data_IF_522781459677
#
_entry.id   IF_522781459677
#
_cell.length_a   1.000
_cell.length_b   1.000
_cell.length_c   1.000
_cell.angle_alpha   90.00
_cell.angle_beta   90.00
_cell.angle_gamma   90.00
#
_symmetry.space_group_name_H-M   'P 1'
#
loop_
_entity.id
_entity.type
_entity.pdbx_description
1 polymer ?
#
# COMPACT_ATOMS: atom_id res chain seq x y z
N UNK A 1 -14.92 -7.84 -16.60
CA UNK A 1 -13.44 -7.46 -16.97
C UNK A 1 -12.92 -6.34 -16.21
N UNK A 2 -11.98 -6.68 -15.31
CA UNK A 2 -10.97 -5.97 -14.95
C UNK A 2 -10.27 -4.69 -15.50
N UNK A 3 -10.83 -3.42 -15.46
CA UNK A 3 -9.94 -2.37 -16.33
C UNK A 3 -8.47 -2.25 -16.46
N UNK A 4 -8.31 -1.98 -17.58
CA UNK A 4 -6.34 -2.05 -17.67
C UNK A 4 -5.97 -1.24 -16.27
N UNK A 5 -6.51 0.20 -16.18
CA UNK A 5 -6.18 0.84 -14.48
C UNK A 5 -5.99 -0.13 -13.63
N UNK A 6 -6.91 -1.39 -12.98
CA UNK A 6 -6.81 -2.07 -12.32
C UNK A 6 -5.68 -3.15 -12.25
N UNK A 7 -5.31 -3.27 -13.57
CA UNK A 7 -4.67 -4.95 -14.00
C UNK A 7 -3.05 -4.26 -13.65
N UNK A 8 -2.86 -2.84 -14.34
CA UNK A 8 -1.76 -2.24 -13.82
C UNK A 8 -1.39 -1.85 -12.27
N UNK A 9 -2.50 -1.62 -11.73
CA UNK A 9 -2.25 -1.72 -10.06
C UNK A 9 -2.36 -3.12 -9.25
N UNK A 10 -2.70 -4.30 -9.71
CA UNK A 10 -2.60 -5.42 -9.56
C UNK A 10 -1.19 -5.84 -9.70
N UNK A 11 -0.83 -5.86 -10.80
CA UNK A 11 0.91 -5.80 -11.60
C UNK A 11 1.34 -5.21 -10.70
N UNK A 12 1.66 -3.86 -10.11
CA UNK A 12 2.55 -3.37 -9.28
C UNK A 12 2.79 -3.65 -8.02
N UNK A 13 1.12 -3.76 -7.52
CA UNK A 13 1.17 -5.00 -6.05
C UNK A 13 2.08 -5.87 -6.30
N UNK A 14 2.24 -6.82 -6.72
CA UNK A 14 2.75 -8.05 -7.41
C UNK A 14 4.35 -7.66 -7.17
N UNK A 15 4.29 -7.12 -7.44
CA UNK A 15 6.09 -6.16 -8.21
C UNK A 15 6.47 -5.61 -6.54
N UNK A 16 5.56 -4.85 -5.64
CA UNK A 16 6.63 -4.34 -4.80
C UNK A 16 6.21 -5.79 -3.12
N UNK A 17 4.96 -6.66 -3.80
CA UNK A 17 5.29 -7.69 -2.76
C UNK A 17 6.28 -8.72 -3.02
N UNK A 18 6.87 -8.74 -4.28
CA UNK A 18 8.05 -9.04 -4.61
C UNK A 18 9.12 -9.32 -4.09
N UNK A 19 9.18 -7.93 -4.29
CA UNK A 19 10.40 -6.51 -3.89
C UNK A 19 10.84 -7.10 -2.35
N UNK A 20 9.61 -6.91 -1.86
CA UNK A 20 9.68 -7.15 -0.06
C UNK A 20 9.71 -8.51 0.41
N UNK A 21 9.36 -9.57 -0.37
CA UNK A 21 9.48 -10.45 0.10
C UNK A 21 11.12 -11.36 0.21
N UNK A 22 11.63 -10.48 -1.07
CA UNK A 22 12.98 -10.76 -1.39
C UNK A 22 13.95 -10.02 -1.02
N UNK A 23 13.32 -9.05 0.24
CA UNK A 23 14.07 -7.86 0.88
C UNK A 23 14.14 -8.53 2.83
N UNK A 24 13.92 -9.82 2.81
CA UNK A 24 13.42 -9.98 3.75
C UNK A 24 12.14 -10.20 4.81
N UNK A 25 11.02 -9.38 4.04
CA UNK A 25 9.91 -9.21 4.99
C UNK A 25 8.92 -10.48 4.63
N UNK A 26 8.21 -10.58 5.36
CA UNK A 26 7.06 -11.43 5.24
C UNK A 26 5.89 -10.73 5.28
N UNK A 27 5.47 -11.09 3.74
CA UNK A 27 3.68 -10.63 3.39
C UNK A 27 2.77 -11.31 4.57
N UNK A 28 1.71 -10.86 5.33
CA UNK A 28 0.93 -11.40 5.84
C UNK A 28 -0.73 -11.16 5.57
N UNK A 29 -0.99 -10.41 4.77
CA UNK A 29 -1.69 -9.93 3.96
C UNK A 29 -1.84 -8.58 2.64
N UNK A 30 -2.61 -9.11 1.79
CA UNK A 30 -2.49 -8.56 0.66
C UNK A 30 -4.25 -7.59 0.69
N UNK A 31 -4.42 -6.84 0.04
CA UNK A 31 -5.71 -6.05 -0.14
C UNK A 31 -6.96 -5.91 0.57
N UNK A 32 -6.48 -5.74 2.01
CA UNK A 32 -6.84 -5.66 2.98
C UNK A 32 -8.08 -4.42 3.15
N UNK A 33 -9.30 -4.66 2.95
CA UNK A 33 -10.34 -3.54 2.88
C UNK A 33 -11.23 -3.27 3.64
N UNK A 34 -11.64 -2.16 3.84
CA UNK A 34 -13.09 -1.62 4.60
C UNK A 34 -13.22 -0.66 4.10
N UNK A 35 -14.93 -0.14 4.92
CA UNK A 35 -16.06 0.69 4.10
C UNK A 35 -15.07 2.35 3.97
N UNK A 36 -14.33 2.66 5.06
CA UNK A 36 -13.11 3.58 4.99
C UNK A 36 -11.90 3.96 4.97
N UNK A 37 -11.42 2.78 4.03
CA UNK A 37 -9.78 2.75 3.70
C UNK A 37 -9.74 1.34 3.30
N UNK A 38 -8.42 0.91 2.59
CA UNK A 38 -7.59 0.23 2.13
C UNK A 38 -6.30 -0.21 2.78
N UNK A 39 -5.81 -0.97 2.55
CA UNK A 39 -4.16 -1.10 2.90
C UNK A 39 -3.47 -2.55 1.83
N UNK A 40 -2.94 -2.01 1.02
CA UNK A 40 -2.88 -2.69 -0.02
C UNK A 40 -1.48 -4.30 0.39
N UNK A 41 -0.44 -4.03 1.49
CA UNK A 41 0.34 -4.79 1.92
C UNK A 41 0.32 -4.84 2.63
N UNK A 42 0.24 -6.10 4.03
CA UNK A 42 0.75 -5.54 5.46
C UNK A 42 1.70 -7.07 5.29
N UNK A 43 3.37 -6.42 5.71
CA UNK A 43 4.14 -6.82 5.86
C UNK A 43 4.47 -6.98 7.41
N UNK A 44 5.52 -8.02 7.70
CA UNK A 44 6.03 -8.14 9.22
C UNK A 44 7.41 -8.32 8.76
N UNK A 45 8.56 -7.73 9.49
CA UNK A 45 10.03 -7.85 9.11
C UNK A 45 10.93 -7.37 10.71
N UNK A 46 11.27 -8.41 11.04
CA UNK A 46 11.40 -8.52 12.94
C UNK A 46 10.31 -8.44 13.86
N UNK A 47 10.09 -7.82 14.36
CA UNK A 47 9.16 -7.35 15.57
C UNK A 47 8.35 -6.03 15.12
N UNK A 48 8.41 -5.79 13.57
CA UNK A 48 7.43 -4.45 12.95
C UNK A 48 6.91 -5.31 11.74
N UNK A 49 5.27 -4.46 12.26
CA UNK A 49 3.93 -4.72 11.28
C UNK A 49 4.38 -3.85 10.66
N UNK A 50 3.74 -3.59 9.00
CA UNK A 50 4.46 -2.63 8.59
C UNK A 50 3.37 -2.77 7.51
N UNK A 51 2.57 -1.15 7.32
CA UNK A 51 1.35 -1.00 6.27
C UNK A 51 1.74 -0.57 5.00
N UNK A 52 1.58 -0.95 3.75
CA UNK A 52 2.27 -0.71 2.67
C UNK A 52 1.42 -0.36 1.58
N UNK A 53 1.21 1.13 1.30
CA UNK A 53 0.10 1.44 -0.11
C UNK A 53 1.42 1.47 -0.89
N UNK A 54 0.97 0.87 -1.96
CA UNK A 54 1.34 0.69 -3.44
C UNK A 54 0.76 1.91 -4.67
N UNK A 55 1.83 2.74 -5.23
CA UNK A 55 1.20 3.25 -6.48
C UNK A 55 2.19 3.20 -7.49
N UNK A 56 1.17 2.75 -8.75
CA UNK A 56 1.57 2.32 -9.83
C UNK A 56 1.66 3.28 -10.97
N UNK A 57 2.82 4.32 -11.17
CA UNK A 57 3.22 5.30 -12.53
C UNK A 57 3.30 4.59 -13.56
N UNK A 58 2.37 5.08 -14.70
CA UNK A 58 3.07 5.04 -15.92
C UNK A 58 3.40 5.83 -16.54
N UNK A 59 5.14 6.00 -17.05
CA UNK A 59 5.82 6.97 -18.26
C UNK A 59 5.00 7.57 -18.87
N UNK A 60 4.11 8.45 -19.40
CA UNK A 60 4.36 9.23 -20.01
C UNK A 60 4.98 10.22 -20.67
N UNK A 61 5.68 10.11 -21.85
CA UNK A 61 6.64 11.17 -22.36
C UNK A 61 6.44 12.96 -21.76
N UNK A 62 5.52 13.16 -21.06
CA UNK A 62 5.16 14.60 -20.93
C UNK A 62 5.05 14.88 -19.60
N UNK A 63 5.12 13.37 -18.64
CA UNK A 63 4.58 13.68 -17.04
C UNK A 63 5.85 14.34 -16.17
N UNK A 64 6.68 14.47 -16.34
CA UNK A 64 7.96 15.43 -15.35
C UNK A 64 7.38 16.45 -15.13
N UNK A 65 6.12 17.04 -15.43
CA UNK A 65 6.50 18.75 -15.60
C UNK A 65 4.76 18.95 -14.00
N UNK A 66 3.99 18.08 -13.68
CA UNK A 66 2.96 18.14 -12.62
C UNK A 66 2.64 17.48 -11.77
N UNK A 67 3.54 17.74 -10.26
CA UNK A 67 2.98 17.53 -9.19
C UNK A 67 4.37 15.91 -9.02
N UNK A 68 5.74 16.32 -8.49
CA UNK A 68 5.79 16.44 -6.98
C UNK A 68 5.60 15.17 -6.56
N UNK A 69 7.04 14.74 -6.03
CA UNK A 69 7.35 12.79 -5.32
C UNK A 69 6.05 12.16 -5.03
N UNK A 70 6.04 10.86 -4.82
CA UNK A 70 4.80 10.03 -4.15
C UNK A 70 4.65 10.14 -2.95
N UNK A 71 5.99 10.81 -2.52
CA UNK A 71 6.04 11.27 -0.83
C UNK A 71 5.69 12.33 -0.78
N UNK A 72 5.36 13.48 -1.63
CA UNK A 72 4.75 14.50 -1.50
C UNK A 72 3.14 14.52 -1.77
N UNK A 73 2.66 13.60 -2.11
CA UNK A 73 1.25 13.47 -2.07
C UNK A 73 0.42 12.63 -0.64
N UNK A 74 1.03 12.06 0.03
CA UNK A 74 0.65 11.32 1.36
C UNK A 74 -0.20 12.67 2.09
N UNK A 75 -1.04 13.37 1.89
CA UNK A 75 -1.46 14.50 2.68
C UNK A 75 -2.30 14.14 4.06
N UNK A 76 -2.30 14.93 4.90
CA UNK A 76 -3.26 14.70 6.21
C UNK A 76 -3.56 13.85 6.19
N UNK A 77 -5.28 13.86 4.93
CA UNK A 77 -6.21 13.26 4.69
C UNK A 77 -6.16 11.58 4.31
N UNK A 78 -5.11 11.76 3.66
CA UNK A 78 -4.37 10.44 2.92
C UNK A 78 -3.63 9.48 4.50
N UNK A 79 -2.88 10.62 5.22
CA UNK A 79 -1.91 9.63 6.43
C UNK A 79 -3.05 9.52 7.82
N UNK A 80 -3.96 10.23 7.97
CA UNK A 80 -5.43 9.47 8.61
C UNK A 80 -6.18 8.33 8.37
N UNK A 81 -6.65 8.52 7.06
CA UNK A 81 -6.87 7.41 6.37
C UNK A 81 -6.61 6.15 6.03
N UNK A 82 -5.13 5.71 6.26
CA UNK A 82 -3.81 4.57 6.25
C UNK A 82 -4.23 4.86 7.86
N UNK A 83 -3.88 5.27 8.52
CA UNK A 83 -3.50 5.13 10.51
C UNK A 83 -5.28 4.20 10.86
N UNK A 84 -6.33 5.00 10.35
CA UNK A 84 -7.80 4.54 10.65
C UNK A 84 -7.66 3.30 10.37
N UNK A 85 -7.45 2.68 9.44
CA UNK A 85 -7.61 1.61 8.23
C UNK A 85 -6.60 0.41 9.90
N UNK A 86 -4.88 0.86 9.56
CA UNK A 86 -4.43 0.00 10.31
C UNK A 86 -4.58 -0.17 11.55
N UNK A 87 -5.31 0.68 12.33
CA UNK A 87 -6.14 0.44 13.72
C UNK A 87 -6.97 -0.66 13.75
N UNK A 88 -7.48 -0.57 12.78
CA UNK A 88 -8.81 -1.78 12.31
C UNK A 88 -8.21 -2.80 12.46
N UNK A 89 -6.93 -3.23 11.20
CA UNK A 89 -6.34 -3.83 11.64
C UNK A 89 -5.63 -4.60 12.49
N UNK A 90 -5.19 -3.94 13.33
CA UNK A 90 -4.54 -4.25 14.59
C UNK A 90 -5.41 -4.67 15.48
N UNK A 91 -6.74 -4.33 15.59
CA UNK A 91 -8.17 -4.70 16.67
C UNK A 91 -8.52 -5.98 15.87
N UNK A 92 -8.92 -6.38 14.42
CA UNK A 92 -9.30 -7.52 14.30
C UNK A 92 -8.48 -8.58 14.43
N UNK A 93 -7.16 -8.53 14.14
CA UNK A 93 -6.29 -9.15 13.94
C UNK A 93 -5.55 -9.61 15.49
N UNK A 94 -6.29 -8.74 16.59
CA UNK A 94 -5.67 -8.48 18.34
C UNK A 94 -4.07 -8.63 17.95
N UNK A 95 -3.51 -7.73 17.13
CA UNK A 95 -2.21 -7.66 17.56
C UNK A 95 -1.98 -6.50 19.36
N UNK A 96 -1.39 -6.49 19.79
CA UNK A 96 -1.37 -5.52 21.30
C UNK A 96 -0.77 -4.25 20.46
N UNK A 97 -1.20 -2.89 21.62
CA UNK A 97 -0.84 -2.21 21.43
C UNK A 97 0.81 -1.77 21.56
#
# INVERSE_FOLDING_TARGET
MPSEKRKTGDLGEGIAAKYLENNGYKIIERNYRKNWGEIDIVARKDDCLIFVEVKTMQKTSGDLASSHFPEENVNWRKQQKIIRTAETYLLEKNYPD
#
